data_IF_838901992558
#
_entry.id   IF_838901992558
#
_cell.length_a   1.000
_cell.length_b   1.000
_cell.length_c   1.000
_cell.angle_alpha   90.00
_cell.angle_beta   90.00
_cell.angle_gamma   90.00
#
_symmetry.space_group_name_H-M   'P 1'
#
loop_
_entity.id
_entity.type
_entity.pdbx_description
1 polymer ?
#
# COMPACT_ATOMS: atom_id res chain seq x y z
N UNK A 1 -5.85 -16.83 -2.18
CA UNK A 1 -5.12 -15.46 -2.11
C UNK A 1 -6.20 -14.73 -2.41
N UNK A 2 -5.92 -13.73 -1.86
CA UNK A 2 -6.44 -11.98 -2.07
C UNK A 2 -6.15 -10.87 -2.28
N UNK A 3 -6.69 -10.16 -2.82
CA UNK A 3 -6.23 -8.47 -3.16
C UNK A 3 -6.82 -7.65 -2.41
N UNK A 4 -5.72 -6.59 -1.88
CA UNK A 4 -6.43 -5.53 -1.07
C UNK A 4 -5.97 -4.20 -1.85
N UNK A 5 -6.93 -3.32 -1.78
CA UNK A 5 -6.85 -1.93 -2.37
C UNK A 5 -6.28 -1.22 -1.20
N UNK A 6 -4.95 -0.75 -0.83
CA UNK A 6 -4.42 -0.34 0.41
C UNK A 6 -4.46 1.17 0.11
N UNK A 7 -4.94 1.57 -1.13
CA UNK A 7 -4.50 3.18 -1.69
C UNK A 7 -5.97 3.56 -1.85
N UNK A 8 -7.25 2.91 -1.32
CA UNK A 8 -8.83 4.13 -1.55
C UNK A 8 -9.38 3.88 -0.34
N UNK A 9 -9.68 3.17 0.23
CA UNK A 9 -10.51 3.69 1.10
C UNK A 9 -10.92 4.63 2.29
N UNK A 10 -9.65 4.55 2.47
CA UNK A 10 -9.97 6.20 2.96
C UNK A 10 -9.21 7.80 2.40
N UNK A 11 -8.83 7.91 0.79
CA UNK A 11 -9.22 8.77 -0.15
C UNK A 11 -10.68 8.90 -0.51
N UNK A 12 -11.54 8.42 -0.36
CA UNK A 12 -12.97 8.32 -0.54
C UNK A 12 -13.86 9.03 0.50
N UNK A 13 -13.32 9.16 1.66
CA UNK A 13 -13.62 10.30 2.91
C UNK A 13 -12.90 11.57 2.81
N UNK A 14 -11.89 11.69 2.10
CA UNK A 14 -11.25 12.81 1.94
C UNK A 14 -11.87 13.63 0.69
N UNK A 15 -11.98 12.87 -0.73
CA UNK A 15 -12.87 13.25 -1.78
C UNK A 15 -14.57 14.29 -1.64
N UNK A 16 -15.30 14.09 -0.25
CA UNK A 16 -16.06 14.92 -0.05
C UNK A 16 -15.72 16.22 0.08
N UNK A 17 -14.70 16.80 -0.01
CA UNK A 17 -14.12 17.96 0.30
C UNK A 17 -12.81 18.36 -0.29
N UNK A 18 -12.54 18.54 -1.70
CA UNK A 18 -11.50 20.15 -2.06
C UNK A 18 -11.40 19.75 -3.51
N UNK A 19 -11.55 21.32 -3.97
CA UNK A 19 -11.39 21.69 -5.57
C UNK A 19 -9.73 22.15 -5.66
N UNK A 20 -9.00 21.81 -5.17
CA UNK A 20 -7.12 21.94 -4.78
C UNK A 20 -6.22 20.94 -5.54
N UNK A 21 -6.20 21.04 -7.11
CA UNK A 21 -5.14 20.22 -7.47
C UNK A 21 -4.33 21.04 -7.06
N UNK A 22 -3.97 22.08 -6.47
CA UNK A 22 -2.22 22.48 -6.74
C UNK A 22 -1.55 21.80 -5.23
N UNK A 23 -2.69 21.81 -4.39
CA UNK A 23 -2.05 21.64 -2.70
C UNK A 23 -1.86 19.80 -3.14
N UNK A 24 -2.67 19.06 -3.45
CA UNK A 24 -2.19 17.77 -4.10
C UNK A 24 -0.92 17.57 -4.61
N UNK A 25 -0.77 18.58 -5.83
CA UNK A 25 0.72 18.63 -6.67
C UNK A 25 2.37 18.70 -5.26
N UNK A 26 1.53 19.79 -4.76
CA UNK A 26 2.73 20.32 -3.98
C UNK A 26 3.17 19.40 -2.25
N UNK A 27 2.16 18.47 -2.03
CA UNK A 27 2.09 17.61 -1.25
C UNK A 27 2.63 16.28 -1.73
N UNK A 28 2.72 15.36 -2.78
CA UNK A 28 3.31 14.52 -3.65
C UNK A 28 4.99 15.18 -4.09
N UNK A 29 4.89 16.24 -4.12
CA UNK A 29 6.15 16.64 -4.87
C UNK A 29 7.12 16.83 -3.42
N UNK A 30 7.24 17.60 -2.38
CA UNK A 30 7.62 17.94 -1.10
C UNK A 30 8.00 16.33 -0.47
N UNK A 31 6.81 15.40 -0.15
CA UNK A 31 7.03 14.15 0.18
C UNK A 31 8.23 13.15 -1.19
N UNK A 32 8.35 13.30 -1.92
CA UNK A 32 8.65 13.01 -2.85
C UNK A 32 10.49 13.40 -2.96
N UNK A 33 10.49 14.71 -2.28
CA UNK A 33 11.44 15.61 -1.69
C UNK A 33 12.07 14.78 -0.41
N UNK A 34 11.28 14.79 0.38
CA UNK A 34 11.55 14.24 1.94
C UNK A 34 11.79 12.85 1.86
N UNK A 35 11.23 12.00 1.03
CA UNK A 35 11.65 10.23 0.89
C UNK A 35 12.60 10.21 -0.20
N UNK A 36 13.33 11.41 -0.74
CA UNK A 36 14.31 11.10 -1.80
C UNK A 36 15.77 12.10 -1.13
N UNK A 37 15.39 12.49 0.04
CA UNK A 37 16.36 12.82 1.19
C UNK A 37 17.18 12.02 1.91
N UNK A 38 16.69 10.49 1.46
CA UNK A 38 17.85 9.47 2.46
C UNK A 38 18.44 9.55 1.00
N UNK A 39 19.63 10.41 1.69
CA UNK A 39 20.41 10.67 0.35
C UNK A 39 21.20 9.26 -0.17
N UNK A 40 21.35 9.26 -1.24
CA UNK A 40 21.92 8.02 -1.98
C UNK A 40 23.06 7.94 -1.64
N UNK A 41 23.66 6.32 -1.15
CA UNK A 41 24.67 5.79 -0.97
C UNK A 41 24.42 4.20 -0.88
N UNK A 42 24.73 3.50 -1.80
CA UNK A 42 25.21 1.90 -2.00
C UNK A 42 24.90 1.18 -0.42
N UNK A 43 23.49 1.03 0.30
CA UNK A 43 23.18 0.62 1.48
C UNK A 43 22.02 0.74 1.54
N UNK A 44 20.99 0.16 1.64
CA UNK A 44 19.51 0.51 1.80
C UNK A 44 19.43 0.78 3.20
N UNK A 45 19.25 2.42 3.75
CA UNK A 45 19.24 3.30 4.51
C UNK A 45 17.70 3.31 4.98
N UNK A 46 17.48 2.83 6.21
CA UNK A 46 15.64 2.49 6.58
C UNK A 46 15.98 4.24 7.21
N UNK A 47 14.27 4.74 6.58
CA UNK A 47 13.94 6.03 7.10
C UNK A 47 13.73 5.67 8.92
N UNK A 48 14.09 6.31 9.40
CA UNK A 48 13.97 7.02 10.83
C UNK A 48 12.98 7.77 11.36
N UNK A 49 12.38 8.83 10.41
CA UNK A 49 11.64 9.95 10.70
C UNK A 49 11.05 10.39 10.10
N UNK A 50 9.41 10.18 10.28
CA UNK A 50 8.36 10.73 9.41
C UNK A 50 8.14 12.29 9.55
N UNK A 51 8.11 13.78 8.54
CA UNK A 51 7.95 14.55 9.03
C UNK A 51 6.25 14.88 8.41
N UNK A 52 5.49 15.53 9.26
CA UNK A 52 3.95 15.76 9.29
C UNK A 52 3.97 17.33 8.91
N UNK A 53 2.85 17.56 8.27
CA UNK A 53 2.32 19.48 8.56
C UNK A 53 1.31 19.54 9.50
N UNK A 54 1.16 20.13 10.50
CA UNK A 54 0.00 20.02 11.18
C UNK A 54 -0.74 21.23 10.60
N UNK A 55 -1.01 21.63 9.75
CA UNK A 55 -1.60 22.40 8.96
C UNK A 55 -2.58 21.83 8.41
N UNK A 56 -2.58 20.52 8.20
CA UNK A 56 -3.53 19.79 7.62
C UNK A 56 -3.93 18.60 8.74
N UNK A 57 -3.88 19.15 9.65
CA UNK A 57 -5.13 18.40 10.80
C UNK A 57 -5.14 16.68 10.93
N UNK A 58 -4.05 15.81 10.01
CA UNK A 58 -3.88 14.58 9.76
C UNK A 58 -2.65 13.76 10.85
N UNK A 59 -2.75 14.48 12.05
CA UNK A 59 -2.15 13.32 12.89
C UNK A 59 -2.93 12.23 13.03
N UNK A 60 -1.97 10.86 12.76
CA UNK A 60 -2.84 9.87 13.18
C UNK A 60 -3.57 9.90 14.72
N UNK A 61 -4.83 9.33 15.30
CA UNK A 61 -5.12 8.80 16.03
C UNK A 61 -4.68 7.22 16.77
N UNK A 62 -4.28 7.03 18.11
CA UNK A 62 -3.92 6.23 18.60
C UNK A 62 -4.38 4.86 18.24
N UNK A 63 -5.96 5.27 18.25
CA UNK A 63 -7.05 4.11 17.72
C UNK A 63 -6.77 3.75 16.33
N UNK A 64 -6.27 4.61 15.28
CA UNK A 64 -5.14 4.26 13.84
C UNK A 64 -4.26 3.35 13.79
N UNK A 65 -4.81 2.07 13.00
CA UNK A 65 -3.69 0.92 13.17
C UNK A 65 -3.15 0.94 11.61
N UNK A 66 -3.83 2.23 10.75
CA UNK A 66 -3.21 2.10 9.57
C UNK A 66 -3.66 3.27 9.26
N UNK A 67 -3.02 4.34 8.61
CA UNK A 67 -3.17 5.69 7.76
C UNK A 67 -2.20 5.83 7.03
N UNK A 68 -2.61 6.67 6.44
CA UNK A 68 -2.09 7.37 4.44
C UNK A 68 -1.34 8.17 4.75
N UNK A 69 -0.42 8.11 4.79
CA UNK A 69 0.99 9.66 4.35
C UNK A 69 1.26 9.27 3.32
N UNK A 70 1.04 10.26 2.07
CA UNK A 70 1.90 10.33 0.47
C UNK A 70 2.09 8.97 -0.26
N UNK A 71 1.04 8.06 -0.05
CA UNK A 71 1.11 6.93 -1.00
C UNK A 71 1.96 5.47 -0.73
N UNK A 72 2.38 6.04 1.17
CA UNK A 72 3.19 5.47 2.00
C UNK A 72 2.44 4.78 3.23
N UNK A 73 2.30 3.69 3.04
CA UNK A 73 1.73 2.64 4.05
C UNK A 73 2.10 3.05 5.57
N UNK A 74 1.52 3.20 6.41
CA UNK A 74 2.03 3.85 7.69
C UNK A 74 1.35 3.22 8.73
N UNK A 75 1.98 1.75 9.96
CA UNK A 75 1.29 1.34 10.59
C UNK A 75 1.72 1.62 12.24
N UNK A 76 0.76 1.38 12.95
CA UNK A 76 1.25 1.70 13.83
C UNK A 76 1.72 0.38 14.82
N UNK A 77 2.37 0.55 15.73
CA UNK A 77 3.04 -0.78 16.37
C UNK A 77 1.96 -2.18 16.41
N UNK A 78 1.22 -1.90 16.79
CA UNK A 78 -0.02 -3.25 16.91
C UNK A 78 -0.09 -4.05 15.35
N UNK A 79 0.12 -2.74 14.83
CA UNK A 79 -0.34 -3.63 13.13
C UNK A 79 0.97 -4.50 12.60
N UNK A 80 2.14 -2.88 12.65
CA UNK A 80 3.68 -3.78 12.28
C UNK A 80 3.91 -5.25 13.19
N UNK A 81 3.39 -5.29 14.00
CA UNK A 81 3.53 -6.63 15.00
C UNK A 81 2.89 -8.04 14.72
N UNK A 82 1.93 -7.48 13.86
CA UNK A 82 1.14 -8.66 12.76
C UNK A 82 1.70 -8.96 11.44
N UNK A 83 2.15 -7.92 11.05
CA UNK A 83 3.01 -7.82 9.58
C UNK A 83 4.72 -8.63 9.97
N UNK A 84 5.15 -8.21 11.27
CA UNK A 84 6.43 -9.18 11.93
C UNK A 84 6.18 -10.20 12.02
N UNK A 85 5.33 -11.26 12.21
CA UNK A 85 5.10 -12.41 11.92
C UNK A 85 5.02 -13.34 10.76
N UNK A 86 4.66 -12.59 9.45
CA UNK A 86 4.68 -13.03 8.15
C UNK A 86 5.99 -13.25 7.27
N UNK A 87 6.18 -13.65 6.70
CA UNK A 87 7.24 -13.87 5.07
C UNK A 87 6.55 -12.75 4.24
N UNK A 88 7.08 -11.84 4.45
CA UNK A 88 7.58 -10.31 3.85
C UNK A 88 8.42 -10.87 2.76
N UNK A 89 9.35 -11.37 2.89
CA UNK A 89 9.83 -11.51 1.51
C UNK A 89 10.89 -10.45 1.53
N UNK A 90 11.52 -9.26 0.36
CA UNK A 90 11.95 -8.46 0.39
C UNK A 90 10.90 -7.42 0.91
N UNK A 91 10.14 -7.47 1.48
CA UNK A 91 9.31 -5.82 1.67
C UNK A 91 10.14 -5.78 3.16
N UNK A 92 9.84 -4.47 3.01
CA UNK A 92 10.84 -3.71 4.41
C UNK A 92 9.75 -3.02 5.25
N UNK A 93 9.60 -3.18 6.69
CA UNK A 93 9.33 -2.74 7.77
C UNK A 93 9.97 -1.78 8.62
N UNK A 94 9.70 -0.77 8.53
CA UNK A 94 11.06 0.20 9.07
C UNK A 94 10.22 1.02 9.95
N UNK A 95 10.99 1.12 11.00
CA UNK A 95 10.40 1.77 12.57
C UNK A 95 10.74 3.27 12.13
N UNK A 96 9.57 4.40 12.14
CA UNK A 96 10.04 5.04 12.55
C UNK A 96 9.42 6.77 13.51
N UNK A 97 9.79 7.51 13.74
CA UNK A 97 9.26 8.27 14.68
C UNK A 97 8.63 9.70 13.87
N UNK A 98 7.46 10.17 14.62
CA UNK A 98 6.52 11.27 13.44
C UNK A 98 6.92 12.74 14.28
N UNK A 99 7.38 13.63 13.25
CA UNK A 99 7.42 14.79 14.04
C UNK A 99 7.17 16.26 13.19
N UNK A 100 6.33 16.71 13.91
CA UNK A 100 6.14 17.83 13.23
C UNK A 100 6.97 18.85 12.50
N UNK A 101 6.41 19.15 11.71
CA UNK A 101 7.74 19.88 10.48
C UNK A 101 8.01 21.25 10.71
N UNK A 102 6.95 22.20 11.67
CA UNK A 102 6.79 23.18 11.61
C UNK A 102 7.64 23.65 12.69
N UNK A 103 7.37 22.87 13.77
CA UNK A 103 8.46 22.93 15.36
C UNK A 103 9.66 21.86 15.57
N UNK A 104 9.43 20.69 14.78
CA UNK A 104 10.79 20.23 14.82
C UNK A 104 10.71 18.88 15.83
N UNK A 105 9.30 19.05 16.31
CA UNK A 105 9.17 18.13 17.97
C UNK A 105 8.30 16.87 17.40
N UNK A 106 8.42 16.19 17.92
CA UNK A 106 8.03 14.86 18.46
C UNK A 106 6.70 15.17 18.41
N UNK A 107 5.77 14.39 17.26
CA UNK A 107 4.18 14.23 17.53
C UNK A 107 3.86 13.13 18.60
N UNK A 108 4.15 12.25 18.63
CA UNK A 108 3.62 11.17 19.82
C UNK A 108 5.09 10.08 19.99
N UNK A 109 5.04 10.15 20.86
CA UNK A 109 6.06 9.13 21.55
C UNK A 109 6.57 7.87 21.34
N UNK A 110 5.40 7.32 20.95
CA UNK A 110 5.15 6.27 20.08
C UNK A 110 5.80 5.87 18.91
N UNK A 111 6.12 4.68 18.51
CA UNK A 111 6.72 4.54 16.85
C UNK A 111 5.68 3.87 15.99
N UNK A 112 6.13 4.46 14.62
CA UNK A 112 5.14 3.93 13.73
C UNK A 112 6.38 2.49 12.43
N UNK A 113 5.65 2.46 11.71
CA UNK A 113 6.21 1.81 11.01
C UNK A 113 5.65 1.85 9.36
N UNK A 114 6.64 1.95 8.74
CA UNK A 114 6.66 2.06 7.09
C UNK A 114 6.51 0.70 6.48
N UNK A 115 5.53 0.29 5.69
CA UNK A 115 5.80 -0.50 4.92
C UNK A 115 6.13 -0.07 3.82
N UNK A 116 7.20 -0.82 3.52
CA UNK A 116 7.79 -0.63 1.50
C UNK A 116 7.47 -1.89 1.15
N UNK A 117 6.71 -1.82 0.25
CA UNK A 117 6.18 -3.38 -0.40
C UNK A 117 7.52 -3.17 -1.94
N UNK A 118 8.35 -4.21 -2.02
CA UNK A 118 9.20 -4.33 -2.73
C UNK A 118 8.64 -5.75 -3.60
N UNK A 119 8.46 -6.79 -3.05
CA UNK A 119 8.05 -7.76 -3.83
C UNK A 119 7.21 -7.98 -4.33
N UNK A 120 7.81 -8.27 -5.82
CA UNK A 120 7.01 -8.67 -7.43
C UNK A 120 6.36 -10.13 -7.11
N UNK A 121 5.49 -10.48 -7.72
CA UNK A 121 5.18 -11.81 -8.18
C UNK A 121 4.44 -11.52 -9.79
N UNK A 122 4.75 -12.34 -10.55
CA UNK A 122 4.31 -12.75 -11.59
C UNK A 122 2.88 -13.75 -12.28
N UNK A 123 1.88 -13.17 -11.39
CA UNK A 123 0.67 -14.63 -11.28
C UNK A 123 -0.56 -14.24 -11.86
N UNK A 124 -0.41 -12.84 -11.63
CA UNK A 124 -1.92 -12.56 -12.55
C UNK A 124 -1.60 -12.41 -14.45
N UNK A 125 -2.73 -13.82 -14.94
CA UNK A 125 -3.28 -13.73 -16.27
C UNK A 125 -3.16 -12.38 -17.14
N UNK A 126 -2.17 -12.38 -17.49
CA UNK A 126 -1.60 -11.14 -19.26
C UNK A 126 -3.26 -10.66 -19.39
N UNK A 127 -3.95 -12.10 -19.69
CA UNK A 127 -5.03 -12.00 -20.49
C UNK A 127 -6.31 -12.19 -19.47
N UNK A 128 -7.23 -11.06 -19.10
CA UNK A 128 -8.55 -11.52 -17.93
C UNK A 128 -9.60 -11.68 -18.37
N UNK A 129 -10.51 -12.77 -18.29
CA UNK A 129 -11.80 -12.92 -18.51
C UNK A 129 -12.57 -11.74 -18.09
N UNK A 130 -12.39 -11.15 -17.48
CA UNK A 130 -13.33 -10.13 -17.38
C UNK A 130 -13.64 -8.74 -18.30
N UNK A 131 -14.24 -8.91 -19.00
CA UNK A 131 -14.38 -7.34 -19.68
C UNK A 131 -14.42 -6.35 -18.85
N UNK A 132 -15.13 -5.94 -17.54
CA UNK A 132 -14.83 -4.70 -17.24
C UNK A 132 -13.83 -4.25 -16.54
N UNK A 133 -12.28 -4.87 -16.88
CA UNK A 133 -11.31 -4.29 -16.14
C UNK A 133 -10.69 -3.54 -17.63
N UNK A 134 -9.89 -2.47 -17.06
CA UNK A 134 -9.84 -1.43 -17.56
C UNK A 134 -8.62 -2.35 -18.31
N UNK A 135 -7.43 -2.65 -19.43
CA UNK A 135 -6.88 -2.72 -19.88
C UNK A 135 -6.05 -1.28 -20.28
N UNK A 136 -4.59 -0.90 -20.10
CA UNK A 136 -4.23 -0.03 -20.33
C UNK A 136 -2.57 -0.38 -21.35
N UNK A 137 -2.76 0.01 -23.01
CA UNK A 137 -1.45 -0.89 -23.43
C UNK A 137 -0.34 0.16 -23.55
N UNK A 138 0.72 -0.86 -23.75
CA UNK A 138 2.32 0.19 -23.84
C UNK A 138 1.97 1.12 -25.28
N UNK A 139 2.43 2.25 -24.91
CA UNK A 139 3.50 2.61 -24.46
C UNK A 139 2.49 3.53 -22.85
N UNK A 140 1.22 4.08 -23.25
CA UNK A 140 0.36 4.62 -22.16
C UNK A 140 0.87 4.49 -20.36
N UNK A 141 0.90 2.86 -20.11
CA UNK A 141 1.45 2.78 -18.97
C UNK A 141 2.94 2.63 -18.60
N UNK A 142 3.60 2.63 -19.55
CA UNK A 142 5.19 2.07 -19.42
C UNK A 142 5.65 0.91 -18.94
N UNK A 143 4.74 0.12 -18.79
CA UNK A 143 5.02 -1.46 -18.87
C UNK A 143 4.91 -1.88 -20.04
N UNK A 144 5.93 -2.71 -20.62
CA UNK A 144 5.74 -3.31 -21.90
C UNK A 144 4.63 -4.36 -22.38
N UNK A 145 4.20 -4.90 -21.30
CA UNK A 145 3.09 -6.05 -21.46
C UNK A 145 1.90 -5.25 -21.13
N UNK A 146 1.82 -4.26 -21.32
CA UNK A 146 0.60 -3.35 -20.75
C UNK A 146 0.60 -3.34 -18.95
N UNK A 147 -0.84 -2.86 -18.66
CA UNK A 147 -1.56 -3.34 -17.22
C UNK A 147 -2.91 -2.55 -17.51
N UNK A 148 -3.37 -3.55 -16.56
CA UNK A 148 -4.86 -3.40 -16.38
C UNK A 148 -5.15 -2.53 -14.91
N UNK A 149 -6.00 -1.45 -14.89
CA UNK A 149 -6.28 -0.58 -13.87
C UNK A 149 -7.87 -0.33 -13.61
N UNK A 150 -7.63 -0.39 -11.98
CA UNK A 150 -9.03 -0.42 -11.70
C UNK A 150 -9.75 0.93 -11.42
N UNK A 151 -10.84 1.17 -11.57
CA UNK A 151 -11.62 2.71 -11.42
C UNK A 151 -13.38 2.25 -10.38
N UNK A 152 -13.24 0.85 -10.32
CA UNK A 152 -14.45 0.51 -9.83
C UNK A 152 -14.45 -0.49 -8.68
N UNK A 153 -15.50 -0.65 -7.38
CA UNK A 153 -15.12 -1.26 -6.38
C UNK A 153 -14.76 -2.61 -7.47
N UNK A 154 -13.73 -3.66 -6.69
CA UNK A 154 -14.36 -5.03 -7.00
C UNK A 154 -14.67 -5.78 -6.60
N UNK A 155 -15.50 -6.57 -7.56
CA UNK A 155 -16.33 -7.93 -6.61
C UNK A 155 -15.53 -9.33 -6.30
N UNK A 156 -15.67 -10.50 -5.54
CA UNK A 156 -14.82 -11.60 -5.99
C UNK A 156 -14.74 -11.94 -6.74
N UNK A 157 -13.85 -12.71 -6.87
CA UNK A 157 -13.21 -13.52 -8.55
C UNK A 157 -12.98 -12.19 -9.58
N UNK A 158 -13.11 -11.72 -9.31
CA UNK A 158 -12.94 -10.65 -10.46
C UNK A 158 -11.08 -10.65 -11.40
N UNK A 159 -10.35 -10.70 -10.27
CA UNK A 159 -9.12 -10.62 -10.46
C UNK A 159 -8.65 -12.29 -11.02
N UNK A 160 -8.28 -12.79 -11.53
CA UNK A 160 -8.03 -14.05 -12.51
C UNK A 160 -6.06 -14.39 -12.23
N UNK A 161 -5.61 -15.24 -11.46
CA UNK A 161 -4.35 -15.65 -11.23
C UNK A 161 -4.43 -17.06 -11.59
N UNK A 162 -2.99 -17.11 -12.36
CA UNK A 162 -2.20 -18.42 -12.25
C UNK A 162 -2.35 -19.43 -11.16
N UNK A 163 -2.45 -20.64 -11.55
CA UNK A 163 -2.95 -22.12 -10.17
C UNK A 163 -0.84 -21.84 -9.71
N UNK A 164 0.11 -21.37 -10.10
CA UNK A 164 1.33 -21.36 -9.12
C UNK A 164 1.38 -20.23 -8.13
N UNK A 165 0.08 -19.26 -7.73
CA UNK A 165 -0.33 -18.22 -7.11
C UNK A 165 -0.46 -18.97 -5.81
N UNK A 166 -0.73 -20.62 -5.78
CA UNK A 166 -1.52 -21.27 -4.46
C UNK A 166 -0.08 -21.41 -3.74
N UNK A 167 0.89 -21.48 -4.15
CA UNK A 167 2.42 -21.94 -3.79
C UNK A 167 3.23 -20.53 -3.82
N UNK A 168 2.98 -19.84 -3.38
CA UNK A 168 3.39 -18.57 -3.35
C UNK A 168 3.40 -18.69 -1.73
N UNK A 169 5.20 -18.47 -1.17
CA UNK A 169 5.42 -18.32 0.01
C UNK A 169 5.40 -16.72 0.49
N UNK A 170 5.09 -15.93 0.00
CA UNK A 170 5.22 -14.71 0.57
C UNK A 170 3.69 -14.40 0.52
N UNK A 171 3.88 -13.49 1.74
CA UNK A 171 2.77 -13.08 2.17
C UNK A 171 1.82 -11.70 1.83
N UNK A 172 2.75 -10.95 1.17
CA UNK A 172 2.67 -9.91 0.69
C UNK A 172 3.26 -9.29 -0.35
N UNK A 173 2.30 -8.63 -1.91
CA UNK A 173 3.53 -8.85 -3.26
C UNK A 173 2.35 -8.13 -3.97
N UNK A 174 3.64 -7.52 -4.71
CA UNK A 174 2.62 -6.67 -6.25
C UNK A 174 3.03 -7.24 -7.78
N UNK A 175 2.00 -7.23 -8.49
CA UNK A 175 1.81 -8.07 -9.93
C UNK A 175 1.93 -6.47 -10.48
N UNK A 176 2.95 -6.61 -11.95
CA UNK A 176 3.26 -5.48 -12.62
C UNK A 176 1.94 -5.50 -13.85
N UNK A 177 1.05 -6.41 -13.63
CA UNK A 177 -0.17 -6.18 -14.49
C UNK A 177 -1.06 -5.58 -13.95
N UNK A 178 -0.80 -4.74 -12.55
CA UNK A 178 -1.59 -4.18 -11.87
C UNK A 178 -1.18 -3.32 -10.97
N UNK A 179 -1.56 -2.00 -10.97
CA UNK A 179 -1.08 -0.65 -10.43
C UNK A 179 -1.82 -0.72 -9.01
N UNK A 180 -1.10 0.10 -7.82
CA UNK A 180 -2.18 0.56 -6.90
C UNK A 180 -2.55 -0.56 -5.87
N UNK A 181 -2.56 -1.68 -6.37
CA UNK A 181 -3.23 -2.98 -5.44
C UNK A 181 -2.11 -4.09 -5.55
N UNK A 182 -2.04 -4.92 -3.89
CA UNK A 182 -1.08 -5.57 -3.52
C UNK A 182 -2.11 -7.19 -3.34
N UNK A 183 -1.77 -8.45 -3.44
CA UNK A 183 -2.33 -9.62 -3.31
C UNK A 183 -1.38 -9.51 -2.13
N UNK A 184 -2.10 -10.48 -0.84
CA UNK A 184 -2.24 -11.25 0.25
C UNK A 184 -2.16 -12.55 0.59
N UNK A 185 -1.37 -13.03 0.60
CA UNK A 185 -1.72 -14.80 1.46
C UNK A 185 -3.16 -15.05 2.21
N UNK A 186 -3.89 -16.16 2.12
CA UNK A 186 -4.52 -16.44 3.34
C UNK A 186 -4.12 -16.40 4.30
N UNK A 187 -2.85 -16.72 5.01
CA UNK A 187 -2.10 -16.76 6.70
C UNK A 187 -2.34 -14.70 6.48
N UNK A 188 -1.87 -13.74 5.85
CA UNK A 188 -1.77 -12.41 6.48
C UNK A 188 -3.59 -12.05 6.18
N UNK A 189 -4.45 -12.52 5.28
CA UNK A 189 -6.38 -12.58 5.57
C UNK A 189 -6.59 -13.09 7.24
N UNK A 190 -6.22 -14.20 7.56
CA UNK A 190 -6.66 -14.73 8.57
C UNK A 190 -6.04 -14.27 9.71
N UNK A 191 -4.59 -13.11 10.02
CA UNK A 191 -4.07 -12.97 11.13
C UNK A 191 -4.97 -11.51 11.02
N UNK A 192 -4.77 -10.55 9.91
CA UNK A 192 -5.96 -9.57 10.08
C UNK A 192 -7.34 -9.54 10.55
N UNK A 193 -7.92 -10.54 10.12
CA UNK A 193 -8.98 -11.21 10.35
C UNK A 193 -9.46 -11.46 12.06
N UNK A 194 -8.55 -12.34 12.57
CA UNK A 194 -8.16 -12.31 14.13
C UNK A 194 -8.34 -11.27 14.90
N UNK A 195 -7.55 -10.24 14.69
CA UNK A 195 -6.88 -8.98 15.14
C UNK A 195 -8.05 -7.87 14.41
N UNK A 196 -9.05 -8.48 13.77
CA UNK A 196 -10.05 -7.05 13.84
C UNK A 196 -9.76 -5.71 12.69
N UNK A 197 -8.88 -6.01 11.99
CA UNK A 197 -8.48 -5.25 11.12
C UNK A 197 -8.72 -5.47 9.42
N UNK A 198 -9.37 -6.61 9.82
CA UNK A 198 -9.39 -6.99 7.82
C UNK A 198 -10.23 -6.16 7.25
N UNK A 199 -11.23 -5.31 7.58
CA UNK A 199 -11.83 -4.15 7.52
C UNK A 199 -11.31 -3.12 6.93
N UNK A 200 -10.12 -2.91 7.40
CA UNK A 200 -8.99 -1.79 7.08
C UNK A 200 -8.54 -2.08 5.62
N UNK A 201 -8.44 -3.08 5.50
CA UNK A 201 -7.87 -3.79 4.55
C UNK A 201 -9.01 -4.15 2.64
N UNK A 202 -10.19 -4.14 3.08
CA UNK A 202 -11.12 -4.45 2.30
C UNK A 202 -10.57 -5.64 1.40
N UNK A 203 -9.87 -6.75 1.72
CA UNK A 203 -9.74 -7.87 0.49
C UNK A 203 -10.65 -8.63 -0.23
N UNK A 204 -10.69 -8.82 -1.22
CA UNK A 204 -11.14 -9.29 -2.45
C UNK A 204 -10.52 -10.51 -2.91
N UNK A 205 -11.45 -11.54 -2.75
CA UNK A 205 -11.04 -13.09 -3.49
C UNK A 205 -10.87 -12.86 -4.67
N UNK A 206 -9.12 -13.97 -4.82
CA UNK A 206 -9.24 -13.74 -6.45
C UNK A 206 -9.44 -14.71 -6.71
N UNK A 207 -9.92 -15.25 -8.19
CA UNK A 207 -9.90 -16.66 -9.36
C UNK A 207 -8.56 -17.26 -9.37
N UNK A 208 -8.50 -18.36 -9.15
CA UNK A 208 -7.55 -19.06 -9.52
C UNK A 208 -7.65 -20.10 -10.75
N UNK A 209 -6.51 -19.73 -11.46
CA UNK A 209 -6.70 -21.12 -12.90
C UNK A 209 -5.85 -21.84 -12.75
N UNK A 210 -6.79 -22.96 -13.14
CA UNK A 210 -5.67 -24.01 -13.22
C UNK A 210 -4.57 -24.63 -14.54
#
# INVERSE_FOLDING_TARGET
MYLITIYRNNELELHKNSDNNDLRKANTSMLNKLFSSSEENNGIMKPSRLWIETSLQETPSEEEYLFWGSGTVIMNENCANIFKQLNLGNNLLSQVQIFELETKKICRDNFFYILNICEERKYMLHQQSNPNLNYIPYPICKNKLGMYSIYTKLENCTIELNSQSSSCNIDLWKDPLLSDIFFISGNLYDLLQHNNLIDKFNPVLCKIIG
#
